data_IF_283351049570
#
_entry.id   IF_283351049570
#
_cell.length_a   1.000
_cell.length_b   1.000
_cell.length_c   1.000
_cell.angle_alpha   90.00
_cell.angle_beta   90.00
_cell.angle_gamma   90.00
#
_symmetry.space_group_name_H-M   'P 1'
#
loop_
_entity.id
_entity.type
_entity.pdbx_description
1 polymer ?
#
# COMPACT_ATOMS: atom_id res chain seq x y z
N UNK A 1 -10.94 -22.21 17.85
CA UNK A 1 -9.85 -21.08 18.17
C UNK A 1 -9.32 -20.25 17.07
N UNK A 2 -9.58 -19.32 17.04
CA UNK A 2 -9.37 -18.15 16.10
C UNK A 2 -7.76 -18.22 16.43
N UNK A 3 -6.94 -18.88 15.61
CA UNK A 3 -5.28 -18.75 15.40
C UNK A 3 -5.08 -17.03 15.01
N UNK A 4 -4.65 -16.65 16.11
CA UNK A 4 -3.56 -14.99 16.15
C UNK A 4 -2.77 -15.18 15.03
N UNK A 5 -3.05 -14.20 14.32
CA UNK A 5 -1.96 -14.09 13.79
C UNK A 5 -0.88 -12.68 14.15
N UNK A 6 0.03 -13.75 14.30
CA UNK A 6 1.70 -12.57 14.61
C UNK A 6 3.24 -12.69 14.26
N UNK A 7 3.68 -11.83 14.23
CA UNK A 7 5.09 -11.44 13.18
C UNK A 7 5.92 -12.55 14.13
N UNK A 8 6.96 -13.36 13.72
CA UNK A 8 7.85 -13.77 14.53
C UNK A 8 8.78 -13.05 14.84
N UNK A 9 9.36 -11.65 14.19
CA UNK A 9 10.27 -10.77 14.49
C UNK A 9 9.66 -9.17 14.63
N UNK A 10 10.58 -8.74 15.13
CA UNK A 10 10.30 -7.41 14.93
C UNK A 10 10.66 -6.82 13.87
N UNK A 11 12.01 -7.58 13.07
CA UNK A 11 12.20 -7.11 11.93
C UNK A 11 11.26 -7.19 10.24
N UNK A 12 10.90 -8.41 10.63
CA UNK A 12 9.65 -8.83 10.00
C UNK A 12 8.49 -8.00 9.81
N UNK A 13 7.79 -7.76 10.53
CA UNK A 13 6.67 -6.63 10.68
C UNK A 13 7.53 -5.16 9.80
N UNK A 14 8.97 -4.51 10.40
CA UNK A 14 9.20 -3.63 9.57
C UNK A 14 9.39 -3.63 8.19
N UNK A 15 9.88 -4.81 7.98
CA UNK A 15 10.04 -5.61 6.63
C UNK A 15 8.59 -5.28 5.51
N UNK A 16 8.03 -6.30 5.99
CA UNK A 16 6.34 -6.20 5.94
C UNK A 16 5.70 -4.93 5.30
N UNK A 17 5.79 -4.13 6.48
CA UNK A 17 5.27 -2.48 6.55
C UNK A 17 5.95 -1.53 5.51
N UNK A 18 7.29 -1.48 5.13
CA UNK A 18 8.17 -1.36 4.07
C UNK A 18 7.76 -1.91 2.76
N UNK A 19 7.41 -3.01 2.89
CA UNK A 19 6.87 -3.70 1.42
C UNK A 19 5.75 -3.48 1.02
N UNK A 20 5.07 -3.39 1.93
CA UNK A 20 3.44 -2.75 1.59
C UNK A 20 3.36 -1.35 1.32
N UNK A 21 4.14 -0.43 2.23
CA UNK A 21 4.49 1.10 1.58
C UNK A 21 4.73 1.30 -0.25
N UNK A 22 6.41 0.81 -0.26
CA UNK A 22 6.52 0.67 -1.33
C UNK A 22 6.09 0.41 -2.60
N UNK A 23 5.36 1.11 -3.52
CA UNK A 23 4.10 0.58 -4.67
C UNK A 23 5.21 1.53 -6.07
N UNK A 24 4.37 0.69 -6.78
CA UNK A 24 4.60 1.38 -8.19
C UNK A 24 4.12 3.39 -8.41
N UNK A 25 3.14 3.38 -7.60
CA UNK A 25 2.74 4.97 -7.12
C UNK A 25 3.96 5.70 -6.99
N UNK A 26 4.88 5.32 -6.10
CA UNK A 26 6.09 5.82 -4.95
C UNK A 26 6.97 6.18 -6.00
N UNK A 27 7.52 5.51 -7.25
CA UNK A 27 8.57 5.36 -8.12
C UNK A 27 7.92 5.60 -9.40
N UNK A 28 6.63 6.14 -9.75
CA UNK A 28 6.24 6.44 -11.20
C UNK A 28 5.34 7.60 -11.03
N UNK A 29 4.06 7.94 -10.09
CA UNK A 29 3.07 8.45 -9.97
C UNK A 29 3.54 9.82 -8.93
N UNK A 30 3.86 9.52 -7.99
CA UNK A 30 4.42 10.55 -6.90
C UNK A 30 5.37 11.45 -7.81
N UNK A 31 6.25 11.08 -8.67
CA UNK A 31 7.48 12.46 -9.10
C UNK A 31 6.95 12.88 -9.92
N UNK A 32 6.21 12.60 -10.97
CA UNK A 32 5.50 12.97 -12.22
C UNK A 32 4.61 14.06 -11.70
N UNK A 33 3.90 13.69 -10.23
CA UNK A 33 2.77 14.67 -9.37
C UNK A 33 3.77 16.03 -8.97
N UNK A 34 4.60 16.19 -9.00
CA UNK A 34 5.91 16.57 -8.07
C UNK A 34 6.06 17.68 -9.27
N UNK A 35 7.04 17.50 -9.91
CA UNK A 35 7.32 17.73 -11.26
C UNK A 35 6.22 18.91 -11.60
N UNK A 36 4.73 18.19 -11.71
CA UNK A 36 3.90 18.94 -12.06
C UNK A 36 3.06 19.93 -11.79
N UNK A 37 3.33 19.95 -10.49
CA UNK A 37 2.67 20.83 -9.53
C UNK A 37 3.78 21.96 -8.61
N UNK A 38 4.88 22.41 -9.02
CA UNK A 38 5.74 23.37 -8.89
C UNK A 38 6.80 22.77 -8.42
N UNK A 39 6.76 21.11 -8.66
CA UNK A 39 8.35 20.68 -7.92
C UNK A 39 8.39 20.56 -6.26
N UNK A 40 9.87 21.51 -5.96
CA UNK A 40 10.12 21.00 -4.32
C UNK A 40 9.12 22.34 -3.96
N UNK A 41 8.10 23.08 -4.18
CA UNK A 41 7.10 23.44 -3.71
C UNK A 41 5.95 22.93 -2.87
N UNK A 42 5.67 22.10 -4.14
CA UNK A 42 4.73 20.89 -4.20
C UNK A 42 5.33 20.16 -2.54
N UNK A 43 6.27 19.93 -2.65
CA UNK A 43 6.83 19.11 -1.28
C UNK A 43 6.38 19.60 0.17
N UNK A 44 6.18 21.01 0.71
CA UNK A 44 5.97 21.47 1.51
C UNK A 44 4.44 21.22 2.16
N UNK A 45 3.63 21.73 1.24
CA UNK A 45 2.36 21.01 1.64
C UNK A 45 2.27 19.37 2.23
N UNK A 46 2.69 18.83 0.52
CA UNK A 46 2.63 17.42 1.29
C UNK A 46 3.61 16.53 2.41
N UNK A 47 4.27 17.06 3.13
CA UNK A 47 5.29 17.15 4.53
C UNK A 47 4.35 17.63 5.31
N UNK A 48 3.19 18.28 5.46
CA UNK A 48 2.38 18.93 6.27
C UNK A 48 1.39 17.72 6.46
N UNK A 49 1.36 17.53 5.33
CA UNK A 49 0.01 16.72 4.89
C UNK A 49 0.43 15.20 5.44
N UNK A 50 1.74 14.68 5.45
CA UNK A 50 1.96 13.73 5.95
C UNK A 50 1.82 13.14 7.36
N UNK A 51 2.82 14.09 7.98
CA UNK A 51 3.11 14.48 9.78
C UNK A 51 1.47 14.48 9.85
N UNK A 52 0.42 15.60 9.77
CA UNK A 52 -0.80 15.65 10.29
C UNK A 52 -1.70 14.89 10.42
N UNK A 53 -2.06 14.17 8.76
CA UNK A 53 -2.69 12.94 8.32
C UNK A 53 -2.45 11.69 8.62
N UNK A 54 -1.09 11.67 7.90
CA UNK A 54 -1.00 9.76 7.54
C UNK A 54 -0.39 9.50 8.53
N UNK A 55 0.52 10.49 9.66
CA UNK A 55 1.25 9.65 10.95
C UNK A 55 0.19 8.78 11.70
N UNK A 56 -0.98 10.07 12.54
CA UNK A 56 -1.93 9.54 13.10
C UNK A 56 -2.51 8.30 12.30
N UNK A 57 -2.99 8.26 11.28
CA UNK A 57 -3.39 7.23 10.17
C UNK A 57 -2.78 5.87 10.69
N UNK A 58 -1.66 6.19 10.33
CA UNK A 58 -0.74 4.72 10.56
C UNK A 58 -0.43 4.03 12.16
N UNK A 59 -0.97 5.10 13.00
CA UNK A 59 -0.87 4.75 14.48
C UNK A 59 -1.62 3.71 14.92
N UNK A 60 -3.07 4.61 13.81
CA UNK A 60 -4.52 4.02 14.58
C UNK A 60 -4.60 2.79 13.75
N UNK A 61 -4.19 2.39 12.60
CA UNK A 61 -3.74 1.21 11.44
C UNK A 61 -3.40 0.16 12.59
N UNK A 62 -1.87 0.56 13.24
CA UNK A 62 -1.08 -0.45 14.31
C UNK A 62 -1.79 -0.77 15.31
N UNK A 63 -2.29 0.23 16.14
CA UNK A 63 -2.80 -0.15 17.06
C UNK A 63 -4.20 -1.09 16.85
N UNK A 64 -5.21 -0.93 15.79
CA UNK A 64 -6.20 -1.76 15.29
C UNK A 64 -5.51 -3.20 15.69
N UNK A 65 -4.05 -3.45 14.52
CA UNK A 65 -3.57 -4.71 14.08
C UNK A 65 -2.93 -5.30 15.28
N UNK A 66 -2.61 -5.21 16.30
CA UNK A 66 -2.18 -5.35 17.20
C UNK A 66 -3.06 -5.28 18.32
N UNK A 67 -4.21 -4.62 18.09
CA UNK A 67 -5.36 -5.28 19.29
C UNK A 67 -6.20 -6.58 18.59
N UNK A 68 -6.50 -6.18 17.65
CA UNK A 68 -7.33 -7.35 16.85
C UNK A 68 -6.23 -8.85 16.99
N UNK A 69 -5.23 -8.95 16.76
CA UNK A 69 -4.27 -9.51 15.70
C UNK A 69 -5.06 -10.65 14.79
N UNK A 70 -6.27 -10.32 14.17
CA UNK A 70 -6.79 -10.75 12.78
C UNK A 70 -6.81 -10.44 11.76
N UNK A 71 -7.02 -10.56 9.94
CA UNK A 71 -7.34 -10.01 9.07
C UNK A 71 -8.35 -9.15 9.68
N UNK A 72 -8.35 -8.41 8.51
CA UNK A 72 -9.22 -6.86 8.67
C UNK A 72 -10.32 -6.97 8.73
N UNK A 73 -11.47 -7.95 8.33
CA UNK A 73 -12.86 -8.20 8.83
C UNK A 73 -13.34 -8.54 10.28
N UNK A 74 -12.18 -9.67 10.77
CA UNK A 74 -12.60 -9.62 12.34
C UNK A 74 -11.59 -8.52 13.26
N UNK A 75 -10.32 -8.03 12.82
CA UNK A 75 -10.54 -6.79 13.55
C UNK A 75 -11.47 -5.77 13.62
N UNK A 76 -12.30 -5.72 12.58
CA UNK A 76 -13.50 -4.53 12.96
C UNK A 76 -14.74 -5.27 13.86
N UNK A 77 -14.57 -6.95 13.58
CA UNK A 77 -16.07 -7.40 14.38
C UNK A 77 -15.33 -7.22 15.73
N UNK A 78 -13.83 -7.56 16.17
CA UNK A 78 -13.79 -7.56 17.60
C UNK A 78 -13.86 -6.43 18.35
N UNK A 79 -13.12 -5.34 17.57
CA UNK A 79 -13.08 -4.24 18.28
C UNK A 79 -13.63 -3.19 18.43
N UNK A 80 -14.70 -3.32 17.27
CA UNK A 80 -15.79 -2.12 17.13
C UNK A 80 -17.23 -2.75 16.76
N UNK A 81 -17.48 -3.72 16.93
CA UNK A 81 -18.68 -4.99 16.77
C UNK A 81 -19.28 -5.42 15.33
N UNK A 82 -19.84 -6.69 15.81
CA UNK A 82 -19.44 -7.22 14.69
C UNK A 82 -20.99 -7.09 13.51
N UNK A 83 -21.66 -5.62 13.68
CA UNK A 83 -22.51 -4.70 12.97
C UNK A 83 -21.67 -4.01 12.05
N UNK A 84 -20.06 -3.54 12.82
CA UNK A 84 -19.31 -2.97 11.48
C UNK A 84 -18.28 -3.35 10.64
N UNK A 85 -18.23 -5.42 10.84
CA UNK A 85 -17.64 -5.75 10.21
C UNK A 85 -17.44 -5.47 8.51
N UNK A 86 -18.69 -5.30 7.76
CA UNK A 86 -18.86 -5.13 6.97
C UNK A 86 -18.04 -3.46 6.14
N UNK A 87 -17.16 -3.14 7.25
CA UNK A 87 -16.35 -1.97 6.90
C UNK A 87 -15.02 -2.61 6.51
N UNK A 88 -14.66 -4.01 7.48
CA UNK A 88 -13.39 -4.59 7.01
C UNK A 88 -14.01 -5.54 5.58
N UNK A 89 -15.05 -5.60 5.54
CA UNK A 89 -15.16 -6.24 4.19
C UNK A 89 -14.84 -5.49 3.05
N UNK A 90 -15.24 -4.37 3.23
CA UNK A 90 -15.33 -3.26 2.19
C UNK A 90 -13.41 -2.78 2.16
N UNK A 91 -12.71 -3.46 2.69
CA UNK A 91 -11.64 -2.60 3.11
C UNK A 91 -10.56 -3.79 2.18
N UNK A 92 -11.58 -5.42 2.57
CA UNK A 92 -10.57 -6.23 1.97
C UNK A 92 -10.99 -6.50 0.68
N UNK A 93 -11.94 -6.24 0.08
CA UNK A 93 -12.49 -6.11 -1.48
C UNK A 93 -12.00 -4.54 -2.29
N UNK A 94 -11.53 -3.55 -1.49
CA UNK A 94 -10.69 -2.90 -2.26
C UNK A 94 -9.72 -3.24 -2.15
N UNK A 95 -8.51 -4.05 -1.11
CA UNK A 95 -7.13 -4.49 -1.53
C UNK A 95 -7.41 -5.45 -2.77
N UNK A 96 -8.09 -6.67 -2.90
CA UNK A 96 -8.29 -7.45 -3.78
C UNK A 96 -8.56 -6.73 -4.82
N UNK A 97 -9.12 -5.74 -5.27
CA UNK A 97 -9.16 -4.65 -6.34
C UNK A 97 -7.65 -4.44 -6.69
N UNK A 98 -7.23 -3.79 -5.97
CA UNK A 98 -5.61 -3.10 -6.24
C UNK A 98 -5.15 -4.35 -6.43
N UNK A 99 -4.58 -5.80 -5.76
CA UNK A 99 -4.15 -7.10 -6.12
C UNK A 99 -4.18 -6.86 -8.23
N UNK A 100 -5.82 -7.13 -7.94
CA UNK A 100 -6.02 -7.45 -10.04
C UNK A 100 -5.25 -6.07 -10.57
N UNK A 101 -5.69 -4.98 -10.15
CA UNK A 101 -4.77 -3.74 -10.82
C UNK A 101 -3.13 -3.94 -11.06
N UNK A 102 -2.53 -4.34 -9.58
CA UNK A 102 -1.41 -4.23 -10.00
C UNK A 102 -0.85 -5.86 -10.59
N UNK A 103 -1.45 -6.47 -10.54
CA UNK A 103 -1.39 -8.42 -11.48
C UNK A 103 -1.09 -7.00 -12.86
N UNK A 104 -2.20 -6.67 -13.40
CA UNK A 104 -1.91 -6.19 -14.46
C UNK A 104 -0.69 -5.33 -14.54
N UNK A 105 -0.50 -3.72 -14.12
CA UNK A 105 0.84 -3.30 -13.96
C UNK A 105 2.01 -4.16 -14.17
N UNK A 106 2.15 -5.23 -13.17
CA UNK A 106 3.45 -6.08 -12.84
C UNK A 106 3.69 -6.94 -14.59
N UNK A 107 2.45 -7.20 -15.55
CA UNK A 107 2.55 -8.50 -16.32
C UNK A 107 3.30 -6.92 -17.60
N UNK A 108 2.80 -5.98 -17.52
CA UNK A 108 3.04 -4.64 -18.23
C UNK A 108 4.81 -4.42 -18.23
N UNK A 109 5.37 -4.04 -16.99
CA UNK A 109 6.53 -4.20 -16.44
C UNK A 109 7.62 -5.11 -17.17
N UNK A 110 6.71 -6.14 -16.87
CA UNK A 110 7.80 -7.68 -17.24
C UNK A 110 7.95 -7.50 -18.86
N UNK A 111 6.60 -7.55 -19.39
CA UNK A 111 6.38 -7.18 -21.02
C UNK A 111 8.29 -6.21 -21.32
N UNK A 112 7.81 -4.86 -20.99
CA UNK A 112 9.06 -3.74 -21.11
C UNK A 112 10.29 -4.33 -20.93
N UNK A 113 10.46 -5.08 -19.47
CA UNK A 113 11.97 -5.32 -19.90
C UNK A 113 12.25 -6.49 -20.36
N UNK A 114 11.68 -7.46 -20.63
CA UNK A 114 11.74 -8.33 -21.80
C UNK A 114 12.24 -7.65 -23.38
N UNK A 115 11.07 -6.80 -23.23
CA UNK A 115 11.84 -6.57 -24.92
C UNK A 115 12.60 -5.11 -24.85
N UNK A 116 13.38 -4.48 -23.97
CA UNK A 116 14.54 -3.95 -23.71
C UNK A 116 15.54 -4.72 -23.69
N UNK A 117 15.59 -6.00 -22.95
CA UNK A 117 16.64 -7.16 -23.05
C UNK A 117 16.86 -8.10 -24.81
N UNK A 118 16.01 -8.09 -25.08
CA UNK A 118 15.70 -8.37 -26.49
C UNK A 118 16.11 -7.24 -27.41
N UNK A 119 16.45 -5.91 -27.14
CA UNK A 119 16.50 -4.87 -28.28
C UNK A 119 15.56 -4.40 -29.04
N UNK A 120 14.50 -5.13 -28.80
CA UNK A 120 13.15 -4.43 -29.49
C UNK A 120 12.64 -3.25 -28.84
N UNK A 121 13.23 -2.17 -28.66
CA UNK A 121 12.70 -1.02 -27.87
C UNK A 121 13.71 -0.16 -28.82
N UNK A 122 15.19 -0.26 -29.35
CA UNK A 122 16.01 0.30 -30.13
C UNK A 122 15.86 0.67 -32.04
N UNK A 123 14.88 -0.10 -31.57
CA UNK A 123 13.78 -0.10 -33.56
C UNK A 123 12.86 1.50 -33.52
N UNK A 124 12.10 2.11 -32.72
CA UNK A 124 11.06 2.64 -32.88
C UNK A 124 11.66 4.12 -33.07
N UNK A 125 12.62 4.40 -33.44
CA UNK A 125 13.11 5.90 -33.41
C UNK A 125 12.33 6.37 -34.93
#
# INVERSE_FOLDING_TARGET
>A
MSRQETFSSRWGLIVAGLGMAIGTGNMWRFPRIVAQNGGAAFLIPWFIFLFSWSLPLLIAEFAIGRGARRGVVGAFADLIGRRYAWMGGFIAVTSVMILFYYSVVTGWTLKYVLASLVGQLDGSG
#
